data_IF_817834330277
#
_entry.id   IF_817834330277
#
_cell.length_a   1.000
_cell.length_b   1.000
_cell.length_c   1.000
_cell.angle_alpha   90.00
_cell.angle_beta   90.00
_cell.angle_gamma   90.00
#
_symmetry.space_group_name_H-M   'P 1'
#
loop_
_entity.id
_entity.type
_entity.pdbx_description
1 polymer ?
#
# COMPACT_ATOMS: atom_id res chain seq x y z
N UNK A 1 30.80 62.37 16.49
CA UNK A 1 29.79 62.15 14.87
C UNK A 1 30.31 60.64 14.68
N UNK A 2 28.98 59.91 14.55
CA UNK A 2 28.54 59.04 13.99
C UNK A 2 30.02 57.43 13.03
N UNK A 3 29.64 56.91 13.74
CA UNK A 3 29.28 55.26 13.21
C UNK A 3 29.49 55.12 11.30
N UNK A 4 30.28 53.96 10.86
CA UNK A 4 29.42 52.86 11.04
C UNK A 4 30.57 51.61 10.79
N UNK A 5 30.63 50.26 11.60
CA UNK A 5 30.76 48.93 10.89
C UNK A 5 31.53 48.28 10.01
N UNK A 6 32.43 47.53 11.17
CA UNK A 6 32.51 45.91 11.65
C UNK A 6 32.28 44.81 10.51
N UNK A 7 32.73 43.95 10.15
CA UNK A 7 34.09 42.64 11.44
C UNK A 7 34.06 41.41 10.37
N UNK A 8 34.95 41.16 10.56
CA UNK A 8 35.99 39.66 10.28
C UNK A 8 35.60 39.01 11.11
N UNK A 9 35.41 37.71 10.75
CA UNK A 9 34.75 36.26 11.79
C UNK A 9 35.88 35.52 12.55
N UNK A 10 35.36 34.80 13.32
CA UNK A 10 35.97 33.11 13.96
C UNK A 10 34.81 32.35 14.57
N UNK A 11 35.06 31.23 13.75
CA UNK A 11 35.63 30.11 14.43
C UNK A 11 34.43 30.03 15.41
N UNK A 12 33.18 28.81 14.76
CA UNK A 12 32.93 27.79 15.84
C UNK A 12 33.46 26.81 16.20
N UNK A 13 33.47 26.22 17.31
CA UNK A 13 33.77 24.98 17.80
C UNK A 13 32.74 23.59 18.51
N UNK A 14 32.29 23.32 17.61
CA UNK A 14 31.36 22.12 17.97
C UNK A 14 30.85 21.18 18.66
N UNK A 15 30.32 20.69 19.07
CA UNK A 15 29.99 19.63 20.22
C UNK A 15 28.76 18.85 20.09
N UNK A 16 29.01 17.66 19.50
CA UNK A 16 29.01 16.15 19.52
C UNK A 16 27.24 16.36 19.18
N UNK A 17 26.68 15.87 18.13
CA UNK A 17 25.54 14.75 17.62
C UNK A 17 25.71 13.90 16.74
N UNK A 18 25.65 12.90 17.45
CA UNK A 18 25.40 12.02 16.50
C UNK A 18 24.90 11.46 15.09
N UNK A 19 25.40 11.81 13.79
CA UNK A 19 24.70 11.31 13.20
C UNK A 19 24.56 10.10 12.44
N UNK A 20 23.09 9.41 12.62
CA UNK A 20 23.29 8.27 11.83
C UNK A 20 22.57 8.56 10.63
N UNK A 21 23.87 8.10 9.88
CA UNK A 21 23.90 8.49 8.26
C UNK A 21 22.98 7.55 7.61
N UNK A 22 21.84 8.33 6.78
CA UNK A 22 21.69 7.69 5.57
C UNK A 22 22.40 7.69 4.87
N UNK A 23 22.77 6.16 4.22
CA UNK A 23 24.06 5.97 3.13
C UNK A 23 22.94 6.21 2.07
N UNK A 24 23.80 7.38 0.98
CA UNK A 24 22.84 7.79 0.07
C UNK A 24 23.30 6.11 -1.37
N UNK A 25 22.18 5.83 -1.60
CA UNK A 25 22.48 4.34 -2.43
C UNK A 25 22.69 4.75 -4.12
N UNK A 26 24.28 4.46 -4.00
CA UNK A 26 25.03 4.76 -5.56
C UNK A 26 24.24 3.29 -6.31
N UNK A 27 23.55 3.94 -7.69
CA UNK A 27 23.60 3.08 -9.01
C UNK A 27 24.51 2.43 -9.14
N UNK A 28 24.14 1.32 -10.03
CA UNK A 28 25.50 0.67 -10.58
C UNK A 28 25.76 1.35 -11.62
N UNK A 29 26.55 1.60 -12.15
CA UNK A 29 27.58 2.29 -13.02
C UNK A 29 27.98 1.70 -13.68
N UNK A 30 29.05 1.39 -15.39
CA UNK A 30 29.85 1.59 -15.98
C UNK A 30 31.16 1.91 -15.31
N UNK A 31 32.42 1.19 -15.08
CA UNK A 31 33.54 1.21 -14.36
C UNK A 31 33.75 1.10 -12.93
N UNK A 32 32.59 0.71 -12.11
CA UNK A 32 32.76 0.08 -10.73
C UNK A 32 33.17 -1.10 -10.48
N UNK A 33 34.08 -0.77 -9.90
CA UNK A 33 35.32 -2.28 -9.51
C UNK A 33 34.68 -2.58 -7.95
N UNK A 34 35.11 -3.92 -8.01
CA UNK A 34 34.51 -4.84 -7.03
C UNK A 34 36.18 -6.01 -6.64
N UNK A 35 36.56 -6.02 -5.29
CA UNK A 35 37.28 -6.75 -5.01
C UNK A 35 37.29 -8.43 -5.44
N UNK A 36 36.10 -9.05 -5.09
CA UNK A 36 35.82 -10.09 -5.83
C UNK A 36 34.32 -10.28 -6.30
N UNK A 37 33.51 -11.29 -7.11
CA UNK A 37 32.36 -11.65 -7.78
C UNK A 37 31.24 -12.09 -7.00
N UNK A 38 31.62 -11.91 -5.84
CA UNK A 38 30.60 -11.83 -4.50
C UNK A 38 30.43 -10.58 -4.01
N UNK A 39 31.22 -9.99 -4.17
CA UNK A 39 30.85 -7.92 -3.77
C UNK A 39 30.26 -7.71 -4.83
N UNK A 40 30.39 -8.08 -6.19
CA UNK A 40 29.72 -7.14 -6.97
C UNK A 40 28.19 -8.33 -7.57
N UNK A 41 27.92 -9.09 -6.98
CA UNK A 41 26.78 -9.89 -6.96
C UNK A 41 25.90 -9.51 -5.59
N UNK A 42 26.55 -9.11 -4.46
CA UNK A 42 25.77 -9.04 -3.20
C UNK A 42 25.35 -7.34 -3.60
N UNK A 43 26.83 -6.63 -3.89
CA UNK A 43 26.24 -5.02 -4.15
C UNK A 43 25.16 -5.27 -5.16
N UNK A 44 24.75 -5.77 -6.37
CA UNK A 44 23.96 -5.49 -7.56
C UNK A 44 22.74 -6.32 -6.50
N UNK A 45 22.57 -7.11 -5.63
CA UNK A 45 21.48 -7.69 -5.29
C UNK A 45 20.63 -6.96 -4.02
N UNK A 46 22.00 -6.10 -3.44
CA UNK A 46 21.61 -4.65 -2.32
C UNK A 46 20.41 -3.68 -3.24
N UNK A 47 21.09 -3.46 -4.80
CA UNK A 47 20.67 -2.59 -5.49
C UNK A 47 19.00 -3.16 -5.93
N UNK A 48 19.35 -3.99 -6.13
CA UNK A 48 17.47 -4.99 -6.42
C UNK A 48 16.76 -4.65 -5.77
N UNK A 49 17.26 -5.17 -4.73
CA UNK A 49 16.17 -5.04 -4.01
C UNK A 49 15.54 -3.96 -2.81
N UNK A 50 16.57 -2.72 -3.24
CA UNK A 50 15.93 -1.39 -2.80
C UNK A 50 14.96 -0.73 -3.69
N UNK A 51 15.46 -0.89 -5.25
CA UNK A 51 14.84 -1.09 -6.44
C UNK A 51 13.86 -1.84 -6.54
N UNK A 52 13.57 -3.22 -5.87
CA UNK A 52 12.25 -3.71 -5.74
C UNK A 52 12.03 -4.92 -6.91
N UNK A 53 13.06 -5.78 -7.43
CA UNK A 53 13.49 -6.45 -8.40
C UNK A 53 13.80 -7.73 -8.03
N UNK A 54 13.78 -8.53 -8.36
CA UNK A 54 14.94 -10.09 -8.14
C UNK A 54 15.93 -10.38 -8.96
N UNK A 55 17.54 -10.49 -8.74
CA UNK A 55 18.47 -10.63 -9.68
C UNK A 55 18.65 -12.09 -9.93
N UNK A 56 19.20 -12.61 -11.48
CA UNK A 56 19.73 -13.83 -11.61
C UNK A 56 20.28 -13.41 -12.35
N UNK A 57 21.43 -14.91 -12.34
CA UNK A 57 22.87 -15.01 -13.42
C UNK A 57 22.31 -15.51 -14.47
N UNK A 58 22.31 -14.57 -15.36
CA UNK A 58 22.39 -15.38 -16.84
C UNK A 58 23.02 -15.62 -17.43
N UNK A 59 24.75 -15.31 -17.34
CA UNK A 59 25.45 -16.36 -18.13
C UNK A 59 26.80 -16.32 -17.15
N UNK A 60 27.80 -16.51 -17.05
CA UNK A 60 29.02 -17.08 -16.54
C UNK A 60 29.94 -17.64 -17.42
N UNK A 61 31.27 -16.90 -17.47
CA UNK A 61 32.27 -17.52 -17.95
C UNK A 61 33.63 -17.88 -17.05
N UNK A 62 34.10 -18.87 -17.76
CA UNK A 62 35.39 -19.85 -16.35
C UNK A 62 36.44 -20.08 -17.18
N UNK A 63 37.60 -19.88 -17.01
CA UNK A 63 39.07 -19.81 -17.15
C UNK A 63 39.13 -21.48 -17.55
N UNK A 64 39.31 -21.60 -18.89
CA UNK A 64 39.88 -23.15 -19.59
C UNK A 64 39.78 -23.78 -18.50
N UNK A 65 41.40 -23.60 -17.62
CA UNK A 65 41.77 -24.91 -17.28
C UNK A 65 42.04 -24.95 -15.34
N UNK A 66 41.40 -23.47 -14.93
CA UNK A 66 41.56 -23.18 -13.52
C UNK A 66 40.05 -23.58 -12.77
N UNK A 67 38.81 -23.50 -12.93
CA UNK A 67 37.62 -23.45 -13.00
C UNK A 67 36.84 -21.81 -12.49
N UNK A 68 38.38 -20.68 -12.35
CA UNK A 68 38.09 -19.88 -12.49
C UNK A 68 36.81 -18.63 -13.29
N UNK A 69 36.24 -17.83 -12.29
CA UNK A 69 35.25 -17.19 -12.95
C UNK A 69 35.80 -15.76 -13.15
N UNK A 70 35.70 -15.47 -14.72
CA UNK A 70 36.20 -13.78 -15.07
C UNK A 70 35.30 -13.05 -15.76
N UNK A 71 33.63 -13.86 -15.54
CA UNK A 71 32.81 -12.62 -16.56
C UNK A 71 31.65 -13.41 -16.19
N UNK A 72 30.35 -12.46 -15.34
CA UNK A 72 29.01 -12.50 -15.49
C UNK A 72 28.30 -11.87 -16.50
N UNK A 73 27.04 -11.84 -16.31
CA UNK A 73 26.06 -11.35 -16.02
C UNK A 73 24.96 -11.27 -15.64
N UNK A 74 24.44 -10.75 -14.93
CA UNK A 74 23.05 -10.74 -14.08
C UNK A 74 22.09 -9.87 -14.32
N UNK A 75 20.54 -10.63 -14.42
CA UNK A 75 20.31 -9.62 -14.88
C UNK A 75 18.84 -9.83 -14.29
N UNK A 76 17.81 -8.87 -14.40
CA UNK A 76 16.38 -9.13 -13.85
C UNK A 76 15.87 -10.43 -14.07
N UNK A 77 15.13 -11.08 -12.92
CA UNK A 77 14.21 -12.41 -13.14
C UNK A 77 13.11 -12.46 -13.99
N UNK A 78 12.73 -10.97 -14.38
CA UNK A 78 11.93 -10.79 -15.80
C UNK A 78 12.57 -11.16 -17.27
N UNK A 79 13.41 -10.65 -17.60
CA UNK A 79 14.33 -11.12 -18.32
C UNK A 79 14.17 -12.45 -19.48
N UNK A 80 13.94 -11.93 -20.80
CA UNK A 80 13.67 -13.17 -21.80
C UNK A 80 12.16 -13.35 -21.84
N UNK A 81 11.69 -14.51 -22.67
CA UNK A 81 10.15 -14.69 -22.66
C UNK A 81 10.72 -16.47 -22.68
N UNK A 82 9.40 -17.00 -22.31
CA UNK A 82 9.14 -18.36 -22.54
C UNK A 82 8.86 -18.73 -23.59
N UNK A 83 9.29 -19.98 -24.10
CA UNK A 83 9.29 -20.67 -25.26
C UNK A 83 7.57 -21.09 -24.85
N UNK A 84 6.84 -21.30 -25.90
CA UNK A 84 5.25 -21.76 -25.74
C UNK A 84 5.73 -23.14 -25.82
N UNK A 85 5.73 -24.00 -25.26
CA UNK A 85 5.18 -25.65 -24.72
C UNK A 85 4.18 -25.78 -23.87
N UNK A 86 3.26 -26.40 -24.19
CA UNK A 86 2.10 -27.12 -23.55
C UNK A 86 0.74 -25.96 -22.89
N UNK A 87 -0.30 -26.16 -23.49
CA UNK A 87 -1.46 -25.23 -23.28
C UNK A 87 -1.98 -25.38 -22.04
N UNK A 88 -1.62 -26.41 -21.10
CA UNK A 88 -2.34 -26.60 -19.81
C UNK A 88 -1.87 -26.23 -18.78
N UNK A 89 -1.16 -24.75 -18.34
CA UNK A 89 -0.81 -24.34 -17.36
C UNK A 89 -0.34 -22.63 -17.44
N UNK A 90 -1.75 -22.14 -16.98
CA UNK A 90 -2.04 -20.99 -16.40
C UNK A 90 -1.53 -20.14 -15.67
N UNK A 91 0.20 -20.62 -15.64
CA UNK A 91 0.66 -19.81 -14.91
C UNK A 91 1.23 -18.20 -15.19
N UNK A 92 0.93 -17.22 -14.57
CA UNK A 92 0.92 -16.08 -15.10
C UNK A 92 2.76 -15.64 -15.87
N UNK A 93 2.32 -14.62 -16.93
CA UNK A 93 4.05 -14.65 -17.53
C UNK A 93 4.64 -13.54 -16.90
N UNK A 94 5.77 -14.62 -15.91
CA UNK A 94 6.70 -14.04 -15.23
C UNK A 94 7.87 -12.85 -15.84
N UNK A 95 8.32 -13.20 -17.35
CA UNK A 95 9.57 -12.95 -17.97
C UNK A 95 8.87 -12.46 -19.25
N UNK A 96 8.76 -10.65 -18.79
CA UNK A 96 8.52 -10.28 -20.41
C UNK A 96 9.43 -9.53 -21.16
N UNK A 97 10.63 -10.28 -21.14
CA UNK A 97 11.82 -9.22 -22.06
C UNK A 97 11.84 -8.45 -21.49
N UNK A 98 12.37 -8.34 -20.49
CA UNK A 98 13.22 -7.29 -19.25
C UNK A 98 14.45 -7.01 -19.81
N UNK A 99 15.00 -6.18 -20.30
CA UNK A 99 16.07 -5.53 -20.63
C UNK A 99 17.40 -5.79 -19.31
N UNK A 100 16.79 -5.39 -18.23
CA UNK A 100 17.50 -4.55 -16.86
C UNK A 100 18.91 -5.59 -16.67
N UNK A 101 20.17 -5.29 -16.57
CA UNK A 101 21.15 -6.34 -16.45
C UNK A 101 22.61 -5.30 -16.11
N UNK A 102 23.38 -6.05 -15.38
CA UNK A 102 24.78 -5.40 -15.58
C UNK A 102 25.68 -6.58 -15.88
N UNK A 103 26.75 -6.70 -16.78
CA UNK A 103 27.59 -7.24 -17.43
C UNK A 103 28.90 -6.64 -16.42
N UNK A 104 29.75 -7.89 -15.79
CA UNK A 104 30.74 -7.55 -15.54
C UNK A 104 32.05 -8.79 -15.87
N UNK A 105 32.97 -8.60 -15.61
CA UNK A 105 34.52 -9.07 -15.95
C UNK A 105 35.58 -8.49 -15.09
N UNK A 106 36.27 -9.80 -15.04
CA UNK A 106 37.45 -10.10 -13.99
C UNK A 106 38.62 -9.39 -14.89
N UNK A 107 39.30 -8.07 -14.24
CA UNK A 107 40.47 -7.57 -15.39
C UNK A 107 41.64 -7.00 -14.16
N UNK A 108 42.72 -7.55 -15.62
CA UNK A 108 43.72 -7.88 -15.17
C UNK A 108 44.40 -8.68 -13.45
N UNK A 109 43.77 -9.77 -13.90
CA UNK A 109 43.42 -11.02 -12.62
C UNK A 109 42.63 -10.68 -11.37
N UNK A 110 42.55 -9.35 -10.88
CA UNK A 110 42.32 -9.04 -9.42
C UNK A 110 40.88 -8.11 -9.34
N UNK A 111 40.60 -7.34 -10.71
CA UNK A 111 39.45 -6.78 -9.76
C UNK A 111 38.26 -6.97 -11.27
N UNK A 112 36.96 -6.99 -10.39
CA UNK A 112 36.09 -7.01 -10.54
C UNK A 112 35.27 -6.09 -11.24
N UNK A 113 35.23 -5.95 -12.47
CA UNK A 113 34.83 -4.29 -13.35
C UNK A 113 33.53 -4.52 -14.21
N UNK A 114 32.02 -3.61 -13.80
CA UNK A 114 31.21 -3.32 -14.51
C UNK A 114 31.98 -2.66 -15.83
N UNK A 115 31.31 -3.63 -16.89
CA UNK A 115 31.51 -3.18 -18.63
C UNK A 115 30.46 -2.90 -19.30
N UNK A 116 28.99 -3.22 -18.45
CA UNK A 116 27.88 -2.55 -19.25
C UNK A 116 26.74 -2.51 -18.05
N UNK A 117 25.56 -1.26 -18.05
CA UNK A 117 24.74 -1.75 -17.60
C UNK A 117 23.52 -0.99 -18.37
N UNK A 118 22.35 -1.79 -17.71
CA UNK A 118 21.15 -1.30 -18.13
C UNK A 118 20.30 -1.27 -17.43
N UNK A 119 19.60 -0.35 -16.54
CA UNK A 119 19.09 0.08 -15.34
C UNK A 119 17.36 0.09 -15.93
N UNK A 120 17.23 0.29 -16.73
CA UNK A 120 15.39 0.40 -17.61
C UNK A 120 15.13 -1.05 -17.33
N UNK A 121 13.93 -0.89 -16.76
CA UNK A 121 12.86 -2.14 -16.51
C UNK A 121 11.56 -1.88 -17.56
N UNK A 122 11.04 -3.14 -18.40
CA UNK A 122 9.99 -2.97 -19.09
C UNK A 122 8.78 -3.50 -18.38
N UNK A 123 8.79 -3.77 -16.92
CA UNK A 123 7.83 -3.69 -16.20
C UNK A 123 7.97 -3.30 -14.88
N UNK A 124 6.54 -3.46 -13.84
CA UNK A 124 6.82 -2.50 -12.45
C UNK A 124 7.63 -3.08 -11.37
N UNK A 125 8.82 -2.09 -10.72
CA UNK A 125 9.44 -2.48 -9.84
C UNK A 125 8.97 -2.78 -8.42
N UNK A 126 8.65 -3.72 -7.80
CA UNK A 126 8.01 -3.85 -5.69
C UNK A 126 7.29 -4.79 -6.01
N UNK A 127 6.79 -5.31 -7.27
CA UNK A 127 5.29 -5.80 -7.41
C UNK A 127 5.35 -7.81 -7.08
N UNK A 128 6.51 -8.05 -6.76
CA UNK A 128 7.25 -9.42 -6.15
C UNK A 128 7.11 -9.81 -4.86
N UNK A 129 7.77 -8.49 -3.86
CA UNK A 129 7.53 -8.45 -2.42
C UNK A 129 6.27 -7.68 -1.86
N UNK A 130 5.21 -7.50 -2.36
CA UNK A 130 3.88 -7.23 -2.42
C UNK A 130 2.85 -8.45 -2.21
N UNK A 131 3.28 -9.58 -2.86
CA UNK A 131 2.74 -10.54 -3.38
C UNK A 131 2.46 -11.72 -1.84
N UNK A 132 4.31 -11.40 -1.08
CA UNK A 132 3.91 -12.70 -0.47
C UNK A 132 3.46 -11.61 1.19
N UNK A 133 3.92 -10.83 1.55
CA UNK A 133 3.95 -10.13 2.65
C UNK A 133 2.42 -10.02 2.91
N UNK A 134 1.35 -9.91 1.78
CA UNK A 134 -0.01 -9.80 1.57
C UNK A 134 -0.71 -11.27 2.01
N UNK A 135 -0.05 -12.09 1.73
CA UNK A 135 -0.78 -13.15 1.59
C UNK A 135 -0.91 -14.01 3.33
N UNK A 136 0.40 -13.80 3.97
CA UNK A 136 0.34 -13.87 5.04
C UNK A 136 -0.27 -12.95 6.58
N UNK A 137 -0.44 -11.76 6.00
CA UNK A 137 -0.59 -10.74 6.85
C UNK A 137 -2.11 -10.50 6.88
N UNK A 138 -2.47 -10.67 5.80
CA UNK A 138 -4.03 -10.89 5.42
C UNK A 138 -4.78 -12.45 5.84
N UNK A 139 -3.96 -12.83 6.07
CA UNK A 139 -4.47 -14.63 6.92
C UNK A 139 -4.79 -13.94 8.47
N UNK A 140 -3.93 -13.12 8.82
CA UNK A 140 -4.24 -12.92 10.35
C UNK A 140 -5.19 -11.94 10.19
N UNK A 141 -5.35 -11.23 10.01
CA UNK A 141 -6.88 -9.74 9.75
C UNK A 141 -7.93 -10.51 9.90
N UNK A 142 -8.02 -11.43 8.24
CA UNK A 142 -9.11 -12.14 8.23
C UNK A 142 -9.26 -13.36 9.55
N UNK A 143 -8.45 -13.69 9.78
CA UNK A 143 -8.91 -14.15 11.47
C UNK A 143 -9.19 -14.26 12.64
N UNK A 144 -8.76 -12.68 12.52
CA UNK A 144 -8.94 -11.65 13.51
C UNK A 144 -9.93 -11.40 13.54
N UNK A 145 -11.07 -10.58 12.41
CA UNK A 145 -11.70 -10.09 11.84
C UNK A 145 -13.38 -11.19 11.69
N UNK A 146 -13.01 -12.23 11.60
CA UNK A 146 -13.86 -13.57 11.32
C UNK A 146 -15.19 -13.78 12.26
N UNK A 147 -13.94 -13.60 13.79
CA UNK A 147 -14.28 -14.20 15.31
C UNK A 147 -15.44 -12.92 15.61
N UNK A 148 -14.91 -11.57 15.31
CA UNK A 148 -15.76 -10.14 15.83
C UNK A 148 -17.12 -10.03 15.10
N UNK A 149 -16.66 -9.94 14.04
CA UNK A 149 -17.82 -9.69 12.64
C UNK A 149 -18.45 -10.21 12.15
N UNK A 150 -20.01 -9.25 12.20
CA UNK A 150 -21.00 -10.09 11.73
C UNK A 150 -21.25 -10.44 10.19
N UNK A 151 -21.84 -11.93 9.94
CA UNK A 151 -21.35 -12.24 8.88
C UNK A 151 -21.26 -11.50 7.44
N UNK A 152 -22.73 -10.11 6.95
CA UNK A 152 -22.14 -9.61 6.23
C UNK A 152 -21.15 -8.80 6.02
N UNK A 153 -21.19 -8.17 6.89
CA UNK A 153 -19.82 -6.46 7.31
C UNK A 153 -18.39 -7.82 6.85
N UNK A 154 -18.02 -8.58 7.58
CA UNK A 154 -16.97 -9.76 7.22
C UNK A 154 -16.83 -10.33 5.82
N UNK A 155 -17.85 -10.50 4.93
CA UNK A 155 -17.89 -10.32 3.54
C UNK A 155 -16.96 -9.48 2.78
N UNK A 156 -17.77 -8.05 3.05
CA UNK A 156 -17.51 -6.85 2.07
C UNK A 156 -16.34 -6.57 3.00
N UNK A 157 -15.27 -6.97 4.06
CA UNK A 157 -14.10 -6.77 4.55
C UNK A 157 -13.11 -7.94 3.75
N UNK A 158 -13.66 -8.74 3.29
CA UNK A 158 -12.76 -9.67 2.98
C UNK A 158 -12.89 -9.57 1.15
N UNK A 159 -13.77 -8.82 1.06
CA UNK A 159 -13.74 -8.13 -0.88
C UNK A 159 -12.77 -7.29 -0.78
N UNK A 160 -12.00 -6.60 0.17
CA UNK A 160 -11.20 -5.76 0.24
C UNK A 160 -9.89 -6.46 0.72
N UNK A 161 -9.81 -7.05 1.52
CA UNK A 161 -8.64 -7.83 1.26
C UNK A 161 -8.35 -8.27 0.26
N UNK A 162 -9.03 -9.23 -0.21
CA UNK A 162 -8.99 -10.17 -1.95
C UNK A 162 -8.67 -8.89 -2.90
N UNK A 163 -9.14 -7.64 -2.97
CA UNK A 163 -9.23 -6.57 -4.02
C UNK A 163 -7.54 -5.59 -4.08
N UNK A 164 -7.06 -6.01 -2.33
CA UNK A 164 -5.65 -5.43 -2.37
C UNK A 164 -4.68 -5.93 -3.95
N UNK A 165 -4.89 -7.15 -4.09
CA UNK A 165 -4.22 -7.51 -5.75
C UNK A 165 -4.56 -6.31 -6.56
N UNK A 166 -5.41 -5.71 -7.06
CA UNK A 166 -5.12 -4.35 -7.43
C UNK A 166 -4.66 -3.03 -7.03
N UNK A 167 -4.09 -3.02 -5.76
CA UNK A 167 -3.14 -1.87 -5.43
C UNK A 167 -1.89 -2.93 -5.87
N UNK A 168 -1.16 -2.23 -7.09
CA UNK A 168 -0.70 -2.69 -7.14
C UNK A 168 0.95 -1.96 -7.00
N UNK A 169 0.60 -1.09 -6.09
CA UNK A 169 2.43 -0.17 -5.82
C UNK A 169 1.73 0.98 -4.07
N UNK A 170 2.51 1.11 -3.16
CA UNK A 170 2.17 1.02 -2.05
C UNK A 170 4.08 1.88 -1.97
N UNK A 171 3.92 3.19 -1.78
CA UNK A 171 5.24 4.10 -1.67
C UNK A 171 5.33 4.99 -0.60
N UNK A 172 5.94 5.23 0.03
CA UNK A 172 5.81 6.17 1.12
C UNK A 172 6.47 7.40 0.47
N UNK A 173 5.47 8.85 0.82
CA UNK A 173 6.12 9.91 -0.32
C UNK A 173 6.65 11.15 1.02
N UNK A 174 6.65 10.91 1.82
CA UNK A 174 6.95 11.99 2.68
C UNK A 174 6.07 12.24 4.25
N UNK A 175 7.09 12.51 5.04
CA UNK A 175 6.98 12.66 6.88
C UNK A 175 6.38 14.30 6.59
N UNK A 176 5.11 14.08 7.22
CA UNK A 176 4.78 15.42 7.88
C UNK A 176 4.26 15.13 9.17
N UNK A 177 4.97 15.81 10.38
CA UNK A 177 5.12 15.64 11.47
C UNK A 177 4.84 13.80 12.47
N UNK A 178 3.50 13.71 12.84
CA UNK A 178 3.80 12.38 13.02
C UNK A 178 3.53 11.47 11.99
N UNK A 179 2.46 12.18 11.42
CA UNK A 179 1.89 11.51 10.03
C UNK A 179 3.39 11.15 8.70
N UNK A 180 2.89 9.72 8.41
CA UNK A 180 3.72 9.37 6.78
C UNK A 180 2.52 9.27 6.29
N UNK A 181 2.84 9.74 4.86
CA UNK A 181 1.89 10.35 3.73
C UNK A 181 2.39 8.97 2.55
N UNK A 182 1.21 8.19 2.63
CA UNK A 182 1.91 6.73 1.55
C UNK A 182 0.89 7.02 0.10
N UNK A 183 1.47 6.90 -1.04
CA UNK A 183 0.51 6.38 -2.45
C UNK A 183 0.36 5.18 -2.69
N UNK A 184 -0.69 5.33 -2.67
CA UNK A 184 -1.35 3.59 -3.13
C UNK A 184 -1.96 4.02 -5.06
N UNK A 185 -1.70 2.67 -5.90
CA UNK A 185 -1.73 3.24 -6.80
C UNK A 185 -2.69 1.83 -7.13
N UNK A 186 -3.73 2.13 -7.53
CA UNK A 186 -4.69 1.18 -8.01
C UNK A 186 -4.91 1.08 -9.22
N UNK A 187 -5.72 -0.17 -9.64
CA UNK A 187 -6.16 -0.88 -11.10
C UNK A 187 -7.32 -0.65 -11.47
N UNK A 188 -8.32 0.38 -12.01
CA UNK A 188 -9.53 -0.31 -12.03
C UNK A 188 -9.53 -0.44 -13.49
N UNK A 189 -10.80 -1.28 -13.69
CA UNK A 189 -11.84 -1.68 -14.55
C UNK A 189 -12.49 -0.55 -14.91
N UNK A 190 -12.11 -0.17 -15.99
CA UNK A 190 -13.36 1.15 -16.44
C UNK A 190 -14.27 -0.25 -17.88
N UNK A 191 -15.12 0.84 -17.86
CA UNK A 191 -16.11 -0.15 -18.59
C UNK A 191 -15.47 -0.01 -20.27
N UNK A 192 -15.42 -0.63 -21.33
CA UNK A 192 -14.44 -0.69 -22.82
C UNK A 192 -13.25 -1.36 -22.34
N UNK A 193 -12.69 -2.34 -21.51
CA UNK A 193 -11.10 -2.54 -21.22
C UNK A 193 -10.06 -1.99 -20.89
N UNK A 194 -10.38 -0.53 -20.91
CA UNK A 194 -9.25 0.48 -20.34
C UNK A 194 -8.93 0.46 -18.75
N UNK A 195 -7.45 -0.17 -18.92
CA UNK A 195 -7.00 -0.27 -17.49
C UNK A 195 -6.89 1.21 -17.12
N UNK A 196 -7.61 1.72 -15.82
CA UNK A 196 -7.30 3.30 -15.85
C UNK A 196 -6.20 2.46 -14.20
N UNK A 197 -5.32 3.75 -13.80
CA UNK A 197 -4.74 3.69 -13.00
C UNK A 197 -4.90 5.14 -11.80
N UNK A 198 -5.33 4.39 -10.75
CA UNK A 198 -5.94 5.69 -9.80
C UNK A 198 -4.84 5.72 -8.49
N UNK A 199 -4.98 7.03 -8.12
CA UNK A 199 -3.97 7.31 -6.81
C UNK A 199 -4.38 7.62 -5.30
N UNK A 200 -4.53 6.86 -4.31
CA UNK A 200 -4.76 7.13 -2.86
C UNK A 200 -3.62 7.66 -1.96
N UNK A 201 -4.01 8.57 -1.16
CA UNK A 201 -3.29 8.99 -0.78
C UNK A 201 -3.69 8.62 0.77
N UNK A 202 -2.74 7.51 1.92
CA UNK A 202 -3.23 7.31 2.95
C UNK A 202 -2.46 7.68 3.98
N UNK A 203 -2.91 8.30 4.92
CA UNK A 203 -2.29 9.10 5.85
C UNK A 203 -2.26 8.16 7.03
N UNK A 204 -0.53 7.67 8.01
CA UNK A 204 -0.58 7.06 8.44
C UNK A 204 0.53 7.23 9.69
N UNK A 205 -0.15 6.95 11.51
CA UNK A 205 0.74 7.77 11.97
C UNK A 205 1.23 6.28 12.82
N UNK A 206 2.36 5.80 13.40
CA UNK A 206 3.25 5.19 13.37
C UNK A 206 2.87 5.15 15.28
N UNK A 207 2.97 5.91 15.96
CA UNK A 207 2.17 6.52 17.46
C UNK A 207 1.53 5.74 18.11
N UNK A 208 0.36 6.55 17.25
CA UNK A 208 -0.94 6.05 17.03
C UNK A 208 -1.25 4.71 16.30
N UNK A 209 -0.92 4.15 15.41
CA UNK A 209 -1.24 3.43 14.30
C UNK A 209 -2.71 3.79 13.80
N UNK A 210 -2.78 4.72 13.86
CA UNK A 210 -3.96 5.21 13.13
C UNK A 210 -3.74 5.51 11.69
N UNK A 211 -4.78 4.85 10.74
CA UNK A 211 -4.38 5.24 8.81
C UNK A 211 -5.86 5.84 8.15
N UNK A 212 -5.64 6.82 7.89
CA UNK A 212 -6.95 7.88 7.05
C UNK A 212 -6.60 7.37 5.75
N UNK A 213 -7.39 6.68 5.09
CA UNK A 213 -7.45 7.24 2.97
C UNK A 213 -8.35 8.24 3.03
N UNK A 214 -7.56 8.95 1.72
CA UNK A 214 -8.82 9.50 0.74
C UNK A 214 -9.95 9.25 0.57
N UNK A 215 -10.15 7.72 0.22
CA UNK A 215 -11.34 7.35 -0.56
C UNK A 215 -12.31 7.42 0.80
N UNK A 216 -12.11 7.42 2.05
CA UNK A 216 -13.04 8.01 3.20
C UNK A 216 -14.12 6.15 3.44
N UNK A 217 -13.83 4.96 3.11
CA UNK A 217 -14.25 4.24 2.82
C UNK A 217 -14.86 3.64 4.36
N UNK A 218 -13.78 3.69 4.97
CA UNK A 218 -14.04 3.89 6.65
C UNK A 218 -15.36 4.77 7.06
N UNK A 219 -14.91 6.03 7.12
CA UNK A 219 -15.95 7.25 7.37
C UNK A 219 -17.48 6.67 6.60
N UNK A 220 -17.28 6.26 5.62
CA UNK A 220 -18.66 6.01 4.98
C UNK A 220 -19.80 4.39 5.50
N UNK A 221 -18.48 3.23 5.10
CA UNK A 221 -19.01 1.84 5.42
C UNK A 221 -18.32 1.60 6.79
N UNK A 222 -17.48 1.93 7.78
CA UNK A 222 -17.34 1.54 8.95
C UNK A 222 -16.08 0.18 8.86
N UNK A 223 -15.51 0.07 7.72
CA UNK A 223 -14.64 -1.08 7.75
C UNK A 223 -13.24 -0.74 6.76
N UNK A 224 -12.27 -0.66 7.33
CA UNK A 224 -11.26 -0.30 6.07
C UNK A 224 -11.17 -1.05 4.66
N UNK A 225 -10.49 0.30 3.58
CA UNK A 225 -10.79 -0.32 2.56
C UNK A 225 -9.09 -0.82 2.22
N UNK A 226 -9.05 -1.29 1.16
CA UNK A 226 -7.69 -2.41 0.56
C UNK A 226 -6.85 -1.11 0.85
N UNK A 227 -6.88 0.04 0.28
CA UNK A 227 -5.56 1.23 0.48
C UNK A 227 -4.98 1.51 2.05
N UNK A 228 -5.78 1.18 2.72
CA UNK A 228 -5.75 1.62 4.58
C UNK A 228 -4.88 0.12 4.65
N UNK A 229 -5.67 -1.09 4.47
CA UNK A 229 -4.74 -2.52 4.54
C UNK A 229 -3.27 -2.52 3.92
N UNK A 230 -3.18 -1.90 2.92
CA UNK A 230 -2.13 -2.26 1.85
C UNK A 230 -0.71 -1.46 2.62
N UNK A 231 -1.22 -0.14 3.51
CA UNK A 231 -0.47 0.60 4.42
C UNK A 231 -0.56 0.43 5.50
N UNK A 232 -1.59 -0.33 6.42
CA UNK A 232 -1.04 -1.49 7.33
C UNK A 232 -0.16 -2.11 7.32
N UNK A 233 0.06 -3.61 6.57
CA UNK A 233 0.74 -4.20 6.18
C UNK A 233 2.13 -3.76 5.60
N UNK A 234 2.07 -2.76 4.81
CA UNK A 234 3.41 -1.95 4.57
C UNK A 234 4.30 -1.59 5.86
N UNK A 235 3.35 -1.19 7.03
CA UNK A 235 4.21 -0.95 8.40
C UNK A 235 4.47 -2.29 9.22
N UNK A 236 4.16 -2.93 9.04
CA UNK A 236 4.18 -4.61 9.69
C UNK A 236 2.85 -4.54 10.56
N UNK A 237 1.91 -4.18 10.39
CA UNK A 237 1.00 -4.25 11.61
C UNK A 237 0.32 -5.38 11.28
N UNK A 238 0.23 -6.15 11.85
CA UNK A 238 -0.18 -7.83 11.82
C UNK A 238 -1.93 -7.74 12.36
N UNK A 239 -2.70 -7.19 13.00
CA UNK A 239 -4.29 -7.52 13.31
C UNK A 239 -4.56 -5.79 13.39
N UNK A 240 -5.67 -5.82 12.67
CA UNK A 240 -6.62 -4.45 12.65
C UNK A 240 -6.79 -3.71 14.23
N UNK A 241 -6.06 -2.35 14.47
CA UNK A 241 -6.42 -1.49 15.53
C UNK A 241 -7.96 -1.93 16.05
N UNK A 242 -8.11 -1.77 17.39
CA UNK A 242 -9.59 -1.89 17.79
C UNK A 242 -10.92 -0.99 17.20
N UNK A 243 -9.58 0.28 17.03
CA UNK A 243 -10.58 1.79 17.07
C UNK A 243 -11.36 1.25 15.62
N UNK A 244 -10.91 0.57 14.80
CA UNK A 244 -11.11 0.08 13.78
C UNK A 244 -12.51 -0.63 13.92
N UNK A 245 -12.74 -1.74 14.63
CA UNK A 245 -13.77 -2.69 14.90
C UNK A 245 -14.84 -1.76 15.11
N UNK A 246 -16.15 -1.18 15.02
CA UNK A 246 -16.73 -0.76 15.65
C UNK A 246 -17.90 -1.98 15.99
N UNK A 247 -18.89 -0.80 16.98
CA UNK A 247 -19.51 -1.82 18.14
C UNK A 247 -20.60 -2.52 17.30
N UNK A 248 -21.23 -1.29 16.30
CA UNK A 248 -22.56 -2.08 15.20
C UNK A 248 -22.20 -2.68 14.52
N UNK A 249 -20.63 -3.21 14.23
CA UNK A 249 -20.49 -4.48 12.99
C UNK A 249 -19.65 -5.71 13.92
N UNK A 250 -19.96 -6.01 15.45
CA UNK A 250 -19.62 -6.79 16.12
C UNK A 250 -20.99 -7.79 16.16
N UNK A 251 -20.51 -8.97 16.32
CA UNK A 251 -21.55 -10.73 16.18
C UNK A 251 -22.35 -10.48 17.68
N UNK A 252 -21.25 -9.90 18.71
CA UNK A 252 -21.92 -9.99 20.22
C UNK A 252 -22.92 -8.51 20.60
N UNK A 253 -22.89 -7.87 19.01
CA UNK A 253 -23.70 -6.55 19.59
C UNK A 253 -25.33 -6.67 19.83
N UNK A 254 -25.66 -6.83 21.02
CA UNK A 254 -27.49 -6.60 21.46
C UNK A 254 -27.92 -5.66 20.76
N UNK A 255 -28.64 -5.29 19.58
CA UNK A 255 -29.60 -4.26 19.00
C UNK A 255 -30.36 -4.18 19.86
N UNK A 256 -30.36 -2.49 20.15
CA UNK A 256 -31.33 -2.42 21.15
C UNK A 256 -32.84 -2.12 20.99
N UNK A 257 -33.45 -2.69 19.81
CA UNK A 257 -34.64 -2.47 19.75
C UNK A 257 -35.11 -4.22 19.25
N UNK A 258 -34.94 -5.21 19.89
CA UNK A 258 -35.98 -5.87 19.98
C UNK A 258 -36.92 -6.23 20.43
N UNK A 259 -37.93 -5.54 20.96
CA UNK A 259 -39.52 -6.08 21.57
C UNK A 259 -39.19 -7.51 21.58
N UNK A 260 -39.33 -8.10 23.25
CA UNK A 260 -39.36 -9.49 23.34
C UNK A 260 -40.89 -9.23 23.30
N UNK A 261 -41.46 -10.33 22.52
CA UNK A 261 -42.97 -10.58 22.61
C UNK A 261 -43.55 -9.44 21.64
N UNK A 262 -43.62 -9.97 20.45
CA UNK A 262 -45.38 -9.73 19.46
C UNK A 262 -44.85 -10.65 18.38
N UNK A 263 -45.89 -11.88 18.59
CA UNK A 263 -46.18 -12.85 17.72
C UNK A 263 -46.94 -12.56 16.67
N UNK A 264 -46.43 -12.08 15.33
CA UNK A 264 -47.23 -12.27 13.82
C UNK A 264 -46.20 -11.80 12.81
N UNK A 265 -45.93 -12.61 11.89
CA UNK A 265 -45.50 -12.51 10.53
C UNK A 265 -45.23 -11.43 10.12
N UNK A 266 -44.15 -10.63 10.64
CA UNK A 266 -43.64 -9.09 10.02
C UNK A 266 -42.11 -9.52 9.61
N UNK A 267 -42.41 -9.43 8.17
CA UNK A 267 -41.20 -9.70 6.71
C UNK A 267 -40.10 -9.28 7.72
N UNK A 268 -38.97 -9.83 8.13
CA UNK A 268 -37.92 -9.46 8.45
C UNK A 268 -37.03 -8.54 7.94
N UNK A 269 -37.05 -8.83 6.58
CA UNK A 269 -36.64 -8.03 5.15
C UNK A 269 -37.16 -7.22 5.12
N UNK A 270 -38.03 -6.51 5.51
CA UNK A 270 -38.69 -5.16 5.44
C UNK A 270 -37.99 -4.06 6.05
N UNK A 271 -38.08 -4.37 7.29
CA UNK A 271 -37.12 -3.64 7.94
C UNK A 271 -35.63 -3.74 7.92
N UNK A 272 -34.85 -4.59 7.53
CA UNK A 272 -33.53 -4.21 7.26
C UNK A 272 -33.87 -3.34 5.38
N UNK A 273 -34.14 -3.18 5.20
CA UNK A 273 -34.51 -2.84 3.99
C UNK A 273 -35.25 -1.43 4.00
N UNK A 274 -35.73 -0.91 4.48
CA UNK A 274 -35.88 0.48 5.10
C UNK A 274 -34.77 1.32 5.97
N UNK A 275 -34.03 0.11 6.71
CA UNK A 275 -33.06 1.00 7.29
C UNK A 275 -31.95 1.19 6.09
N UNK A 276 -31.76 -0.05 5.80
CA UNK A 276 -30.83 0.43 4.31
C UNK A 276 -30.92 1.48 3.36
N UNK A 277 -32.15 1.54 2.80
CA UNK A 277 -32.40 3.18 1.97
C UNK A 277 -32.78 3.71 3.00
N UNK A 278 -32.59 3.89 4.22
CA UNK A 278 -32.70 5.81 5.03
C UNK A 278 -31.16 5.79 4.85
N UNK A 279 -30.65 5.04 5.44
CA UNK A 279 -28.94 4.64 5.35
C UNK A 279 -28.33 5.47 4.40
N UNK A 280 -28.25 4.55 2.97
CA UNK A 280 -28.04 5.12 1.16
C UNK A 280 -28.62 6.20 1.46
N UNK A 281 -29.46 6.86 1.31
CA UNK A 281 -30.18 8.62 1.35
C UNK A 281 -29.45 9.28 1.76
N UNK A 282 -28.99 9.13 3.22
CA UNK A 282 -28.73 10.00 3.82
C UNK A 282 -26.85 10.19 3.49
N UNK A 283 -26.45 9.17 3.26
CA UNK A 283 -24.65 9.03 2.75
C UNK A 283 -24.69 9.63 1.39
N UNK A 284 -25.15 9.92 0.41
CA UNK A 284 -25.63 10.54 -0.26
C UNK A 284 -25.69 12.31 -0.26
N UNK A 285 -26.50 12.98 0.78
CA UNK A 285 -25.93 13.82 0.87
C UNK A 285 -24.87 14.28 2.31
N UNK A 286 -24.27 13.24 2.51
CA UNK A 286 -23.09 13.53 3.41
C UNK A 286 -21.70 13.67 2.05
N UNK A 287 -22.21 12.71 0.76
CA UNK A 287 -21.11 12.40 0.22
C UNK A 287 -21.31 14.01 -0.93
N UNK A 288 -21.91 14.51 -0.82
CA UNK A 288 -22.22 16.28 -1.42
C UNK A 288 -21.61 17.29 -0.23
N UNK A 289 -22.38 17.06 0.85
CA UNK A 289 -21.67 17.74 1.94
C UNK A 289 -20.55 18.13 1.79
N UNK A 290 -19.80 17.13 1.44
CA UNK A 290 -17.71 17.26 2.19
C UNK A 290 -17.30 18.14 0.49
N UNK A 291 -18.19 18.25 -0.22
CA UNK A 291 -17.48 19.30 -1.52
C UNK A 291 -16.96 20.33 -1.00
N UNK A 292 -17.75 21.05 -0.12
CA UNK A 292 -17.43 22.45 0.11
C UNK A 292 -17.86 23.06 1.35
N UNK A 293 -17.12 23.86 2.13
CA UNK A 293 -18.03 24.49 3.47
C UNK A 293 -19.47 24.49 3.17
N UNK A 294 -19.86 25.56 1.87
CA UNK A 294 -21.03 25.95 1.98
C UNK A 294 -22.17 24.40 1.98
N UNK A 295 -22.07 23.41 1.09
CA UNK A 295 -22.21 22.30 1.23
C UNK A 295 -22.47 21.56 1.91
N UNK A 296 -21.56 21.37 3.43
CA UNK A 296 -21.42 21.45 4.62
C UNK A 296 -22.37 21.63 5.55
N UNK A 297 -22.97 23.06 5.60
CA UNK A 297 -23.85 23.63 6.06
C UNK A 297 -24.73 23.58 5.71
N UNK A 298 -25.35 23.65 4.23
CA UNK A 298 -26.66 23.19 4.02
C UNK A 298 -26.73 21.35 4.60
N UNK A 299 -26.19 20.69 4.15
CA UNK A 299 -26.39 19.28 4.48
C UNK A 299 -26.44 18.61 5.96
N UNK A 300 -26.18 19.62 7.74
CA UNK A 300 -25.97 19.57 8.16
C UNK A 300 -27.84 20.38 8.60
N UNK A 301 -27.58 21.40 8.49
CA UNK A 301 -29.17 21.94 8.26
C UNK A 301 -30.27 20.94 8.05
N UNK A 302 -29.75 20.23 6.87
CA UNK A 302 -30.57 19.72 6.55
C UNK A 302 -30.81 18.43 7.25
N UNK A 303 -30.05 17.86 7.53
CA UNK A 303 -29.77 16.29 8.90
C UNK A 303 -30.65 17.13 9.99
N UNK A 304 -30.64 18.33 10.45
CA UNK A 304 -31.48 18.57 12.17
C UNK A 304 -32.85 18.74 11.85
N UNK A 305 -32.59 19.54 10.57
CA UNK A 305 -34.74 19.56 10.39
C UNK A 305 -35.28 18.55 10.38
N UNK A 306 -34.28 17.44 9.05
CA UNK A 306 -34.71 16.25 9.25
C UNK A 306 -35.09 15.01 10.62
N UNK A 307 -34.08 15.27 11.01
CA UNK A 307 -34.30 14.88 12.50
C UNK A 307 -35.24 15.37 13.35
N UNK A 308 -35.70 17.04 13.50
CA UNK A 308 -36.59 17.35 14.26
C UNK A 308 -38.09 17.03 14.02
N UNK A 309 -38.03 16.76 12.43
CA UNK A 309 -39.54 16.26 11.47
C UNK A 309 -39.65 15.00 12.03
N UNK A 310 -38.69 13.92 12.02
CA UNK A 310 -38.86 12.56 12.91
C UNK A 310 -39.35 12.15 14.14
N UNK A 311 -38.73 13.46 15.00
CA UNK A 311 -39.27 13.19 16.61
C UNK A 311 -40.90 13.85 16.73
N UNK A 312 -41.16 14.70 16.02
CA UNK A 312 -42.49 15.13 15.69
C UNK A 312 -43.33 14.24 15.40
N UNK A 313 -43.08 13.10 14.81
CA UNK A 313 -44.01 11.87 14.70
C UNK A 313 -44.31 11.16 15.61
N UNK A 314 -43.60 10.90 16.22
CA UNK A 314 -43.54 10.31 17.57
C UNK A 314 -44.49 11.05 18.84
N UNK A 315 -44.31 12.77 18.82
CA UNK A 315 -45.56 13.43 19.65
C UNK A 315 -46.94 13.10 18.98
N UNK A 316 -47.46 12.52 17.73
CA UNK A 316 -48.54 12.85 17.62
C UNK A 316 -49.23 11.03 17.45
N UNK A 317 -48.86 10.44 18.19
CA UNK A 317 -48.78 8.51 18.42
C UNK A 317 -48.91 8.37 20.01
N UNK A 318 -49.28 9.71 20.94
CA UNK A 318 -50.16 9.29 22.38
C UNK A 318 -50.76 9.90 22.17
#
# INVERSE_FOLDING_TARGET
MTLDRASEGTGLADQNVISSGRKEFVAPAVGMEFESYDDAYNYYNCYAKEVGFHVRVKNSWFKRNSKEKYGAVLCCSSQGFKRIKDVHRIRKETRTGCPAMIRMRLVDSERWRIIEVILEHNHLLGAKMYKSLNKVDAGIKRKQLSKVYTKAIFQKFQLEVEEMYSCFSTTQLHVDGPYIIFLVKERILSEGNRREIRDYEVYYNRGSTEVVCICSCFNFNGYLCRHALCVLNFNGVEEIPGKYILPRWRKDFKRLYAPDHVNSNVNHDDQIQGFNQLYRSALRVVEEGVISIDHYKSALQAFEESLNRVHNVEEKLE
#
